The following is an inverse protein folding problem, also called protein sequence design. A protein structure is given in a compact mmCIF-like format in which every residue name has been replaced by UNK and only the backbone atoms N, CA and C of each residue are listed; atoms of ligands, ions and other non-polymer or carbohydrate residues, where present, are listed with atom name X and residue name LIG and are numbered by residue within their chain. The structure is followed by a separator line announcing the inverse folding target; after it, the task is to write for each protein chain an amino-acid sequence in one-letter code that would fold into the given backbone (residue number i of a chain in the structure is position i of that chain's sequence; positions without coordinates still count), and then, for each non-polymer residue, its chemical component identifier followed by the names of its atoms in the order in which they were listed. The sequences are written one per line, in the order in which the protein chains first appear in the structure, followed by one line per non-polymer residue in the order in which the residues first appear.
data_IF_128538993715
#
_entry.id   IF_128538993715
#
_cell.length_a   1.000
_cell.length_b   1.000
_cell.length_c   1.000
_cell.angle_alpha   90.00
_cell.angle_beta   90.00
_cell.angle_gamma   90.00
#
_symmetry.space_group_name_H-M   'P 1'
#
loop_
_entity.id
_entity.type
_entity.pdbx_description
1 polymer ?
#
# COMPACT_ATOMS: atom_id res chain seq x y z
N UNK A 1 -17.06 28.96 0.29
CA UNK A 1 -17.59 28.11 0.55
C UNK A 1 -17.43 26.61 0.34
N UNK A 2 -16.53 26.16 0.08
CA UNK A 2 -16.19 24.50 0.32
C UNK A 2 -16.30 24.00 1.67
N UNK A 3 -15.64 24.82 2.57
CA UNK A 3 -15.25 24.71 4.37
C UNK A 3 -16.81 25.18 4.53
N UNK A 4 -17.86 25.57 4.52
CA UNK A 4 -18.96 25.27 5.02
C UNK A 4 -19.67 24.66 4.41
N UNK A 5 -19.73 23.87 3.36
CA UNK A 5 -20.45 22.33 2.84
C UNK A 5 -19.51 21.59 3.94
N UNK A 6 -18.29 21.24 3.79
CA UNK A 6 -17.94 20.32 4.57
C UNK A 6 -18.47 20.29 5.90
N UNK A 7 -18.98 21.43 6.59
CA UNK A 7 -19.04 21.33 7.84
C UNK A 7 -20.67 21.24 8.17
N UNK A 8 -21.43 20.95 7.24
CA UNK A 8 -22.84 20.40 7.05
C UNK A 8 -23.82 19.11 6.83
N UNK A 9 -22.29 18.46 6.32
CA UNK A 9 -22.08 17.25 5.98
C UNK A 9 -21.99 16.12 7.38
N UNK A 10 -22.91 15.99 7.94
CA UNK A 10 -23.10 14.85 9.18
C UNK A 10 -23.95 13.56 8.79
N UNK A 11 -23.42 12.35 8.87
CA UNK A 11 -24.30 11.32 9.05
C UNK A 11 -24.49 10.36 10.28
N UNK A 12 -25.96 10.47 10.30
CA UNK A 12 -26.02 9.46 12.11
C UNK A 12 -25.43 8.48 11.99
N UNK A 13 -24.49 8.22 12.72
CA UNK A 13 -23.66 7.18 13.99
C UNK A 13 -24.60 7.04 15.24
N UNK A 14 -24.05 5.40 15.40
CA UNK A 14 -24.37 4.59 16.67
C UNK A 14 -23.31 5.85 17.60
N UNK A 15 -23.86 6.64 18.53
CA UNK A 15 -23.08 7.88 19.41
C UNK A 15 -22.55 9.24 18.74
N UNK A 16 -23.41 9.29 17.46
CA UNK A 16 -23.48 10.94 17.53
C UNK A 16 -23.47 11.16 15.55
N UNK A 17 -23.53 12.25 15.20
CA UNK A 17 -23.71 12.55 14.04
C UNK A 17 -21.90 12.95 13.64
N UNK A 18 -21.11 11.89 12.50
CA UNK A 18 -19.94 11.96 12.55
C UNK A 18 -20.15 12.84 10.65
N UNK A 19 -18.97 14.12 11.42
CA UNK A 19 -18.41 14.87 9.88
C UNK A 19 -18.23 13.92 8.72
N UNK A 20 -18.35 14.09 7.57
CA UNK A 20 -18.42 13.38 6.52
C UNK A 20 -16.99 14.67 5.69
N UNK A 21 -15.87 14.34 6.13
CA UNK A 21 -15.20 15.25 4.73
C UNK A 21 -15.21 14.73 3.70
N UNK A 22 -14.98 15.36 2.86
CA UNK A 22 -15.23 15.37 1.32
C UNK A 22 -14.17 14.00 0.64
N UNK A 23 -12.75 14.44 1.10
CA UNK A 23 -12.02 13.34 0.86
C UNK A 23 -12.18 11.71 0.82
N UNK A 24 -13.25 11.73 2.03
CA UNK A 24 -13.67 10.01 2.48
C UNK A 24 -15.14 10.02 1.54
N UNK A 25 -15.45 10.58 0.94
CA UNK A 25 -16.50 10.16 0.23
C UNK A 25 -15.84 10.18 -1.54
N UNK A 26 -15.10 11.49 -1.73
CA UNK A 26 -14.25 11.07 -3.29
C UNK A 26 -14.12 10.24 -3.96
N UNK A 27 -13.18 9.27 -3.36
CA UNK A 27 -12.35 8.24 -3.70
C UNK A 27 -13.24 7.38 -3.77
N UNK A 28 -14.39 6.89 -3.00
CA UNK A 28 -15.71 5.97 -3.37
C UNK A 28 -16.41 6.40 -4.75
N UNK A 29 -16.79 7.74 -4.41
CA UNK A 29 -17.54 8.17 -5.79
C UNK A 29 -16.82 7.94 -7.23
N UNK A 30 -15.72 8.43 -7.16
CA UNK A 30 -14.76 8.71 -7.99
C UNK A 30 -14.50 7.21 -9.10
N UNK A 31 -14.57 6.36 -8.00
CA UNK A 31 -14.40 5.34 -8.04
C UNK A 31 -15.42 4.37 -8.88
N UNK A 32 -16.54 4.52 -8.33
CA UNK A 32 -17.74 3.99 -8.83
C UNK A 32 -17.95 4.32 -10.24
N UNK A 33 -18.32 5.43 -10.67
CA UNK A 33 -18.49 6.84 -11.55
C UNK A 33 -17.44 6.19 -12.32
N UNK A 34 -16.13 6.38 -12.41
CA UNK A 34 -15.19 5.98 -13.60
C UNK A 34 -15.87 4.71 -14.20
N UNK A 35 -16.20 3.60 -12.75
CA UNK A 35 -16.32 2.34 -13.54
C UNK A 35 -17.66 2.23 -14.58
N UNK A 36 -19.01 2.58 -13.54
CA UNK A 36 -19.73 2.95 -14.70
C UNK A 36 -19.99 3.61 -15.90
N UNK A 37 -19.10 4.54 -16.05
CA UNK A 37 -18.68 4.83 -17.22
C UNK A 37 -18.09 4.18 -18.40
N UNK A 38 -17.14 3.75 -17.68
CA UNK A 38 -16.11 2.25 -18.90
C UNK A 38 -16.90 1.28 -19.14
N UNK A 39 -18.02 1.18 -18.69
CA UNK A 39 -19.15 0.34 -18.69
C UNK A 39 -20.31 0.70 -20.24
N UNK A 40 -20.49 1.75 -20.41
CA UNK A 40 -21.07 2.74 -21.74
C UNK A 40 -20.85 2.26 -22.69
N UNK A 41 -19.56 2.20 -23.36
CA UNK A 41 -18.86 1.60 -24.17
C UNK A 41 -17.97 1.30 -24.77
N UNK A 42 -16.90 0.22 -25.40
CA UNK A 42 -15.54 0.03 -25.74
C UNK A 42 -14.80 1.62 -25.81
N UNK A 43 -14.85 2.61 -26.61
CA UNK A 43 -14.31 3.23 -26.33
C UNK A 43 -14.51 4.39 -25.17
N UNK A 44 -15.40 4.47 -24.20
CA UNK A 44 -15.30 4.49 -22.70
C UNK A 44 -14.41 4.00 -21.82
N UNK A 45 -14.32 2.82 -22.39
CA UNK A 45 -13.71 2.07 -21.45
C UNK A 45 -12.08 2.19 -21.71
N UNK A 46 -12.06 2.29 -22.98
CA UNK A 46 -10.17 2.32 -22.84
C UNK A 46 -10.00 3.54 -22.55
N UNK A 47 -10.60 4.95 -22.95
CA UNK A 47 -10.55 6.30 -22.31
C UNK A 47 -9.88 6.32 -20.44
N UNK A 48 -11.35 5.34 -19.93
CA UNK A 48 -11.38 5.49 -18.66
C UNK A 48 -9.70 4.71 -18.06
N UNK A 49 -9.67 3.65 -18.68
CA UNK A 49 -8.28 2.96 -18.04
C UNK A 49 -6.98 2.95 -18.17
N UNK A 50 -6.98 3.72 -19.79
CA UNK A 50 -5.82 5.08 -19.88
C UNK A 50 -5.99 6.17 -18.70
N UNK A 51 -6.87 6.66 -18.49
CA UNK A 51 -6.68 7.83 -17.77
C UNK A 51 -6.63 7.69 -15.89
N UNK A 52 -6.99 6.45 -15.17
CA UNK A 52 -7.10 6.03 -14.44
C UNK A 52 -5.57 6.13 -13.81
N UNK A 53 -4.54 5.66 -14.17
CA UNK A 53 -3.18 5.34 -13.77
C UNK A 53 -2.87 6.69 -13.81
N UNK A 54 -2.62 8.02 -14.72
CA UNK A 54 -2.30 9.23 -15.07
C UNK A 54 -3.20 10.02 -13.78
N UNK A 55 -4.24 9.98 -13.50
CA UNK A 55 -5.41 10.37 -12.65
C UNK A 55 -4.91 10.01 -10.95
N UNK A 56 -4.78 8.95 -10.43
CA UNK A 56 -4.21 8.44 -9.79
C UNK A 56 -2.79 8.89 -8.99
N UNK A 57 -1.81 9.13 -10.49
CA UNK A 57 -0.18 9.71 -10.00
C UNK A 57 -0.62 11.49 -9.95
N UNK A 58 -1.51 11.98 -10.55
CA UNK A 58 -1.53 13.15 -10.24
C UNK A 58 -2.14 13.55 -9.02
N UNK A 59 -3.29 12.60 -8.53
CA UNK A 59 -4.21 12.85 -7.17
C UNK A 59 -2.91 12.79 -6.09
N UNK A 60 -2.08 11.79 -6.37
CA UNK A 60 -0.68 11.51 -5.83
C UNK A 60 0.26 12.31 -5.38
N UNK A 61 0.61 13.06 -5.96
CA UNK A 61 1.16 14.06 -6.23
C UNK A 61 0.76 15.48 -5.77
N UNK A 62 -0.79 15.87 -6.26
CA UNK A 62 -1.32 17.30 -5.57
C UNK A 62 -1.89 16.55 -4.02
N UNK A 63 -2.22 15.47 -3.59
CA UNK A 63 -2.55 15.40 -2.51
C UNK A 63 -1.22 15.45 -1.64
N UNK A 64 -0.70 14.61 -2.02
CA UNK A 64 1.00 14.73 -1.05
C UNK A 64 1.57 16.36 -0.58
N UNK A 65 1.05 16.96 -1.69
CA UNK A 65 1.74 18.65 -1.41
C UNK A 65 0.32 19.24 -0.56
N UNK A 66 -0.34 19.13 -1.04
CA UNK A 66 -2.05 19.82 -0.31
C UNK A 66 -2.29 19.64 1.44
N UNK A 67 -2.31 17.65 1.48
CA UNK A 67 -3.22 17.10 2.84
C UNK A 67 -2.50 15.73 2.77
N UNK A 68 -0.83 16.15 3.05
CA UNK A 68 0.21 15.01 3.33
C UNK A 68 -0.74 13.62 4.17
N UNK A 69 -1.50 14.24 5.13
CA UNK A 69 -1.92 12.92 6.10
C UNK A 69 -3.49 12.55 5.44
N UNK A 70 -3.87 12.69 4.24
CA UNK A 70 -5.16 12.47 3.79
C UNK A 70 -5.47 10.91 3.29
N UNK A 71 -6.41 10.44 3.75
CA UNK A 71 -6.91 8.96 3.90
C UNK A 71 -7.24 8.57 2.26
N UNK A 72 -7.44 9.21 1.30
CA UNK A 72 -7.90 9.13 -0.23
C UNK A 72 -8.00 7.55 -0.58
N UNK A 73 -6.24 7.26 -0.47
CA UNK A 73 -5.53 6.26 -1.04
C UNK A 73 -6.05 5.00 -0.38
N UNK A 74 -6.27 4.79 1.05
CA UNK A 74 -6.79 4.24 1.80
C UNK A 74 -8.04 3.58 1.52
N UNK A 75 -8.95 4.72 1.68
CA UNK A 75 -10.17 4.57 1.10
C UNK A 75 -10.69 3.85 -0.27
N UNK A 76 -9.12 4.69 -1.31
CA UNK A 76 -9.89 3.62 -2.69
C UNK A 76 -9.76 2.46 -2.56
N UNK A 77 -8.34 2.18 -1.98
CA UNK A 77 -7.83 0.92 -1.76
C UNK A 77 -9.55 -0.22 -1.33
N UNK A 78 -10.00 -0.06 -0.24
CA UNK A 78 -10.92 -0.44 0.62
C UNK A 78 -12.16 -0.85 -0.19
N UNK A 79 -12.56 0.27 -1.12
CA UNK A 79 -13.67 0.68 -2.00
C UNK A 79 -13.46 -0.04 -3.34
N UNK A 80 -12.25 -0.47 -3.57
CA UNK A 80 -11.58 -1.19 -5.03
C UNK A 80 -12.41 -2.78 -4.61
N UNK A 81 -11.28 -3.18 -3.37
CA UNK A 81 -11.87 -4.27 -2.60
C UNK A 81 -13.46 -4.35 -3.03
N UNK A 82 -14.28 -3.83 -2.04
CA UNK A 82 -15.73 -3.61 -1.72
C UNK A 82 -16.44 -3.64 -3.20
N UNK A 83 -15.71 -2.84 -4.34
CA UNK A 83 -16.95 -3.07 -5.88
C UNK A 83 -16.21 -4.28 -6.19
N UNK A 84 -14.98 -4.84 -5.88
CA UNK A 84 -14.65 -6.17 -6.99
C UNK A 84 -15.86 -6.87 -6.37
N UNK A 85 -15.63 -7.24 -4.91
CA UNK A 85 -16.53 -7.96 -3.99
C UNK A 85 -18.19 -8.07 -4.52
N UNK A 86 -18.18 -6.86 -4.63
CA UNK A 86 -20.10 -6.76 -4.92
C UNK A 86 -20.10 -7.04 -5.87
N UNK A 87 -19.54 -6.69 -7.25
CA UNK A 87 -19.52 -6.99 -8.67
C UNK A 87 -19.36 -8.51 -8.76
N UNK A 88 -18.62 -9.19 -8.26
CA UNK A 88 -18.12 -10.89 -7.82
C UNK A 88 -19.83 -11.67 -7.83
N UNK A 89 -19.93 -11.14 -6.61
CA UNK A 89 -21.51 -11.40 -5.63
C UNK A 89 -22.64 -11.36 -6.54
N UNK A 90 -22.61 -9.96 -7.30
CA UNK A 90 -23.84 -10.30 -8.27
C UNK A 90 -23.88 -10.81 -9.53
N UNK A 91 -22.42 -11.63 -9.75
CA UNK A 91 -22.16 -12.06 -10.95
C UNK A 91 -22.33 -13.46 -11.11
N UNK A 92 -21.83 -13.78 -9.73
CA UNK A 92 -21.78 -15.38 -9.34
C UNK A 92 -23.58 -16.28 -9.95
N UNK A 93 -24.85 -15.39 -10.14
CA UNK A 93 -25.83 -16.13 -10.01
C UNK A 93 -26.29 -15.80 -11.45
N UNK A 94 -25.08 -14.91 -12.46
CA UNK A 94 -25.77 -14.58 -13.57
C UNK A 94 -24.53 -15.73 -14.99
N UNK A 95 -23.22 -15.70 -14.11
CA UNK A 95 -22.23 -16.51 -15.28
C UNK A 95 -21.32 -17.95 -14.58
N UNK A 96 -22.84 -18.77 -14.09
CA UNK A 96 -22.19 -20.67 -13.83
C UNK A 96 -20.86 -20.46 -12.95
N UNK A 97 -20.73 -20.20 -12.21
CA UNK A 97 -18.94 -19.99 -11.21
C UNK A 97 -19.71 -20.78 -10.38
N UNK A 98 -18.64 -21.69 -10.40
CA UNK A 98 -18.73 -22.90 -9.15
C UNK A 98 -18.68 -22.90 -7.92
N UNK A 99 -19.25 -22.54 -6.86
CA UNK A 99 -19.33 -22.88 -5.43
C UNK A 99 -18.15 -22.80 -4.90
N UNK A 100 -16.83 -23.70 -5.68
CA UNK A 100 -15.47 -23.59 -4.81
C UNK A 100 -14.87 -22.63 -5.32
N UNK A 101 -15.07 -22.19 -6.88
CA UNK A 101 -14.40 -20.93 -7.08
C UNK A 101 -14.79 -19.58 -6.09
N UNK A 102 -15.94 -19.22 -5.95
CA UNK A 102 -16.52 -18.40 -5.10
C UNK A 102 -15.61 -18.18 -4.00
N UNK A 103 -15.43 -19.72 -3.21
CA UNK A 103 -15.01 -19.79 -2.22
C UNK A 103 -13.60 -19.22 -1.91
N UNK A 104 -12.87 -19.86 -2.82
CA UNK A 104 -11.87 -19.34 -2.75
C UNK A 104 -11.19 -18.02 -3.64
N UNK A 105 -12.05 -17.40 -4.11
CA UNK A 105 -12.24 -16.03 -4.05
C UNK A 105 -12.32 -15.54 -2.88
N UNK A 106 -13.16 -15.19 -1.86
CA UNK A 106 -13.64 -14.92 -0.87
C UNK A 106 -12.43 -14.77 0.32
N UNK A 107 -11.73 -16.31 -0.06
CA UNK A 107 -10.65 -16.50 1.11
C UNK A 107 -9.52 -15.95 0.92
N UNK A 108 -9.24 -15.95 -0.40
CA UNK A 108 -8.32 -15.16 -0.77
C UNK A 108 -7.74 -13.51 -0.62
N UNK A 109 -9.36 -12.59 -0.58
CA UNK A 109 -9.50 -11.79 -0.64
C UNK A 109 -9.62 -10.90 1.00
N UNK A 110 -10.19 -12.10 2.01
CA UNK A 110 -10.36 -12.29 3.32
C UNK A 110 -8.99 -12.07 3.85
N UNK A 111 -7.89 -12.90 3.64
CA UNK A 111 -6.77 -13.39 3.94
C UNK A 111 -6.04 -12.07 3.54
N UNK A 112 -6.28 -11.78 2.33
CA UNK A 112 -5.28 -10.07 2.06
C UNK A 112 -5.80 -9.13 2.97
N UNK A 113 -6.99 -8.77 3.16
CA UNK A 113 -7.58 -8.09 4.12
C UNK A 113 -7.37 -8.17 5.30
N UNK A 114 -7.05 -9.35 6.13
CA UNK A 114 -6.57 -9.35 7.10
C UNK A 114 -5.15 -8.99 7.00
N UNK A 115 -4.00 -9.42 6.29
CA UNK A 115 -2.59 -9.21 6.45
C UNK A 115 -2.50 -8.16 6.77
N UNK A 116 -3.26 -7.12 5.31
CA UNK A 116 -3.18 -5.63 5.25
C UNK A 116 -3.84 -5.10 6.00
N UNK A 117 -4.15 -5.21 7.15
CA UNK A 117 -5.21 -4.66 8.42
C UNK A 117 -4.14 -4.78 9.41
N UNK A 118 -3.56 -6.15 9.58
CA UNK A 118 -2.59 -6.52 10.68
C UNK A 118 -1.55 -5.88 10.40
N UNK A 119 -0.85 -5.37 9.18
CA UNK A 119 0.08 -4.91 8.71
C UNK A 119 -0.19 -3.51 9.44
N UNK A 120 -1.36 -2.44 9.16
CA UNK A 120 -1.53 -1.34 9.59
C UNK A 120 -1.40 -1.23 10.85
N UNK A 121 -1.86 -2.08 11.68
CA UNK A 121 -1.83 -2.29 13.11
C UNK A 121 -0.87 -2.81 13.29
N UNK A 122 0.30 -3.01 13.39
CA UNK A 122 1.71 -3.16 13.85
C UNK A 122 2.16 -2.20 13.23
N UNK A 123 2.02 -1.15 12.18
CA UNK A 123 3.10 -0.13 12.03
C UNK A 123 3.52 0.55 13.46
N UNK A 124 2.43 0.52 14.45
CA UNK A 124 2.72 0.92 15.61
C UNK A 124 3.98 0.78 16.74
N UNK A 125 4.07 -0.59 16.51
CA UNK A 125 5.28 -1.19 17.13
C UNK A 125 6.46 -0.92 16.17
N UNK A 126 6.48 -0.27 15.41
CA UNK A 126 8.12 0.05 14.87
C UNK A 126 8.10 1.12 14.61
N UNK A 127 7.74 1.96 15.75
CA UNK A 127 7.79 4.05 16.07
C UNK A 127 8.66 3.37 17.37
N UNK A 128 10.03 4.37 16.72
CA UNK A 128 10.86 4.32 18.21
C UNK A 128 10.24 5.43 19.22
N UNK A 129 9.87 4.45 20.39
CA UNK A 129 10.12 5.31 21.69
C UNK A 129 10.60 6.15 21.98
N UNK A 130 10.68 7.54 22.62
CA UNK A 130 11.76 8.44 23.10
C UNK A 130 11.97 7.76 24.22
N UNK A 131 13.41 6.89 24.72
CA UNK A 131 14.11 6.68 25.59
C UNK A 131 13.45 7.67 27.05
N UNK A 132 12.67 7.81 28.07
CA UNK A 132 12.27 8.22 29.18
C UNK A 132 13.64 8.59 30.09
N UNK A 133 14.76 9.37 29.85
CA UNK A 133 15.45 9.79 30.79
C UNK A 133 15.66 11.13 30.38
N UNK A 134 14.75 12.03 31.22
CA UNK A 134 14.72 13.61 30.91
C UNK A 134 15.81 14.33 29.97
N UNK A 135 16.80 14.17 29.13
CA UNK A 135 17.61 15.08 28.57
C UNK A 135 16.91 14.98 26.88
N UNK A 136 16.24 16.16 27.16
CA UNK A 136 15.75 16.35 26.17
C UNK A 136 17.07 17.04 25.02
N UNK A 137 17.54 16.42 23.94
CA UNK A 137 18.51 16.94 23.32
C UNK A 137 18.73 18.39 22.94
N UNK A 138 19.52 18.95 23.71
CA UNK A 138 19.96 20.63 22.73
C UNK A 138 20.18 20.85 21.52
N UNK A 139 20.04 20.67 20.38
CA UNK A 139 20.19 20.27 19.32
C UNK A 139 19.88 21.91 18.57
N UNK A 140 20.92 22.66 19.15
CA UNK A 140 21.06 24.38 18.90
C UNK A 140 22.11 24.65 17.79
N UNK A 141 23.27 23.53 17.66
CA UNK A 141 24.38 23.67 16.73
C UNK A 141 24.68 23.57 15.36
N UNK A 142 23.68 23.40 14.77
CA UNK A 142 23.35 22.87 13.11
C UNK A 142 22.53 23.62 12.61
N UNK A 143 23.06 24.94 11.69
CA UNK A 143 22.23 25.43 10.97
C UNK A 143 23.01 24.76 9.36
N UNK A 144 21.64 24.98 8.43
CA UNK A 144 21.80 24.73 7.03
C UNK A 144 21.93 23.53 6.54
N UNK A 145 21.08 22.29 6.02
CA UNK A 145 20.61 21.49 5.24
C UNK A 145 18.75 21.33 5.21
N UNK A 146 18.40 21.26 3.77
CA UNK A 146 16.76 21.52 3.83
C UNK A 146 16.34 19.65 3.84
N UNK A 147 17.11 18.85 4.01
CA UNK A 147 16.82 17.76 4.29
C UNK A 147 16.11 17.35 6.25
N UNK A 148 15.20 17.98 6.76
CA UNK A 148 14.98 17.75 8.16
C UNK A 148 14.22 16.16 7.93
N UNK A 149 15.15 14.98 7.39
CA UNK A 149 14.61 13.47 7.56
C UNK A 149 15.26 12.58 8.06
N UNK A 150 16.85 13.35 8.12
CA UNK A 150 17.83 12.55 8.80
C UNK A 150 18.53 12.40 10.23
N UNK A 151 19.13 11.03 10.87
CA UNK A 151 19.66 10.50 11.94
C UNK A 151 21.13 11.20 11.67
N UNK A 152 21.36 12.34 12.39
CA UNK A 152 22.98 12.74 12.44
C UNK A 152 24.00 11.78 13.05
N UNK A 153 24.84 11.51 13.24
CA UNK A 153 26.10 11.25 13.73
C UNK A 153 26.53 11.76 14.65
N UNK A 154 26.49 12.10 16.19
CA UNK A 154 27.17 12.73 16.76
C UNK A 154 28.30 11.73 17.25
N UNK A 155 29.25 12.24 16.90
CA UNK A 155 30.30 11.97 18.01
C UNK A 155 30.52 12.40 19.46
N UNK A 156 30.08 11.35 20.35
CA UNK A 156 30.64 12.19 21.93
C UNK A 156 31.78 13.05 22.06
N UNK A 157 32.29 13.51 21.81
CA UNK A 157 33.63 14.30 22.04
C UNK A 157 33.73 14.94 23.40
N UNK A 158 33.51 14.49 24.67
CA UNK A 158 33.16 14.70 25.72
C UNK A 158 34.54 15.58 25.79
N UNK A 159 34.56 17.08 26.32
CA UNK A 159 35.23 17.85 26.42
C UNK A 159 35.35 17.97 28.14
N UNK A 160 35.45 16.75 29.03
CA UNK A 160 35.70 16.50 30.39
C UNK A 160 36.84 15.86 30.52
N UNK A 161 38.02 16.29 31.05
CA UNK A 161 38.98 15.78 31.76
C UNK A 161 38.28 14.92 32.90
N UNK A 162 38.42 14.00 33.23
CA UNK A 162 38.03 12.55 34.48
C UNK A 162 38.61 11.13 33.79
N UNK A 163 39.28 10.51 34.56
CA UNK A 163 39.48 9.23 34.16
C UNK A 163 38.59 8.08 34.92
N UNK A 164 38.36 7.52 34.24
CA UNK A 164 37.84 6.36 34.33
C UNK A 164 37.25 5.23 32.96
N UNK A 165 37.28 4.50 32.60
CA UNK A 165 36.99 3.19 31.82
C UNK A 165 36.83 3.59 30.45
N UNK A 166 37.45 3.01 29.71
CA UNK A 166 36.84 2.76 28.65
C UNK A 166 35.74 2.47 28.14
N UNK A 167 34.55 2.85 28.03
CA UNK A 167 33.29 2.94 27.39
C UNK A 167 33.22 2.65 26.07
N UNK A 168 32.99 2.08 24.94
CA UNK A 168 32.98 1.60 23.61
C UNK A 168 32.72 3.25 22.94
N UNK A 169 33.18 3.82 22.15
CA UNK A 169 32.79 4.76 21.72
C UNK A 169 32.05 4.86 20.30
N UNK A 170 30.90 4.16 20.59
CA UNK A 170 29.84 3.97 20.14
C UNK A 170 28.85 5.34 19.24
N UNK A 171 29.22 5.99 18.08
CA UNK A 171 28.61 7.16 17.50
C UNK A 171 27.18 6.80 17.61
N UNK A 172 26.49 7.94 18.17
CA UNK A 172 24.95 7.48 18.48
C UNK A 172 24.38 8.22 16.81
N UNK A 173 23.37 7.76 16.41
CA UNK A 173 22.49 8.67 15.63
C UNK A 173 21.11 9.05 16.17
N UNK A 174 21.28 10.89 15.66
CA UNK A 174 20.28 11.70 16.22
C UNK A 174 19.19 11.70 15.59
N UNK A 175 17.65 11.79 15.70
CA UNK A 175 16.79 12.64 14.84
C UNK A 175 16.64 14.23 14.97
N UNK A 176 16.57 14.96 14.43
CA UNK A 176 16.82 16.05 14.15
C UNK A 176 15.10 16.98 14.80
N UNK A 177 14.30 16.03 13.62
CA UNK A 177 12.58 16.52 13.96
C UNK A 177 12.26 15.78 15.21
N UNK A 178 12.41 14.44 15.76
CA UNK A 178 12.40 13.86 16.97
C UNK A 178 12.69 14.39 18.59
N UNK A 179 14.15 15.06 18.34
CA UNK A 179 15.03 15.61 19.23
C UNK A 179 15.26 14.31 20.07
N UNK A 180 15.62 12.69 19.13
CA UNK A 180 16.35 11.66 20.14
C UNK A 180 17.11 10.95 19.79
N UNK A 181 17.79 9.80 20.44
CA UNK A 181 18.58 9.39 19.88
C UNK A 181 18.32 8.03 18.71
N UNK A 182 18.34 7.63 17.70
CA UNK A 182 17.57 6.44 16.91
C UNK A 182 18.69 5.38 16.68
N UNK A 183 18.28 4.04 16.58
CA UNK A 183 19.04 2.75 15.96
C UNK A 183 19.69 3.02 14.21
N UNK A 184 20.43 2.33 13.93
CA UNK A 184 21.15 2.31 12.77
C UNK A 184 19.46 1.57 12.08
N UNK A 185 19.92 2.49 11.10
CA UNK A 185 18.42 2.16 10.01
C UNK A 185 17.36 2.60 10.12
N UNK A 186 17.26 3.24 10.90
CA UNK A 186 15.91 4.16 11.17
C UNK A 186 15.98 5.59 10.66
N UNK A 187 14.66 5.52 10.02
CA UNK A 187 14.23 6.88 9.97
C UNK A 187 13.17 7.63 9.99
N UNK A 188 13.15 8.88 9.77
CA UNK A 188 11.60 10.07 10.44
C UNK A 188 11.09 9.85 8.91
N UNK A 189 9.76 9.24 9.14
CA UNK A 189 8.19 9.35 8.02
C UNK A 189 8.12 10.96 9.14
N UNK A 190 7.53 12.07 7.29
CA UNK A 190 7.35 13.40 7.38
C UNK A 190 5.47 13.04 7.53
N UNK A 191 4.80 12.03 7.45
CA UNK A 191 3.92 11.85 7.31
C UNK A 191 2.94 11.44 8.62
N UNK A 192 3.94 10.09 8.84
CA UNK A 192 3.20 9.99 10.05
C UNK A 192 4.18 10.67 11.32
N UNK A 193 4.94 11.63 11.02
CA UNK A 193 5.73 12.40 12.74
C UNK A 193 6.09 11.81 13.01
N UNK A 194 7.12 10.71 12.70
CA UNK A 194 7.61 9.19 14.07
C UNK A 194 8.88 9.06 13.60
N UNK A 195 9.81 8.48 14.26
CA UNK A 195 11.03 7.86 13.34
C UNK A 195 10.35 6.32 13.51
N UNK A 196 10.50 5.46 12.74
CA UNK A 196 10.40 4.29 12.48
C UNK A 196 11.52 3.22 12.45
N UNK A 197 11.68 1.73 13.02
CA UNK A 197 12.76 1.07 12.54
C UNK A 197 13.15 0.34 11.74
N UNK A 198 14.17 0.56 10.71
CA UNK A 198 14.46 -0.25 9.70
C UNK A 198 13.24 0.52 8.52
N UNK A 199 13.08 1.55 8.28
CA UNK A 199 11.74 2.00 7.78
C UNK A 199 12.17 1.60 6.13
N UNK A 200 10.94 0.98 5.67
CA UNK A 200 11.11 0.64 3.59
C UNK A 200 10.47 1.89 3.45
N UNK A 201 9.16 1.71 3.51
CA UNK A 201 8.65 3.21 2.73
C UNK A 201 7.03 3.46 3.77
N UNK A 202 6.54 4.76 3.34
CA UNK A 202 5.43 5.41 3.48
C UNK A 202 4.72 4.76 2.75
N UNK A 203 3.54 4.25 3.28
CA UNK A 203 2.39 3.41 2.33
C UNK A 203 1.13 4.29 2.21
N UNK A 204 0.90 5.00 1.10
CA UNK A 204 -0.05 5.92 1.10
C UNK A 204 -1.59 4.88 1.18
N UNK A 205 -1.28 3.72 0.66
CA UNK A 205 -2.53 2.89 0.36
C UNK A 205 -3.44 2.22 1.66
N UNK A 206 -2.09 1.77 2.90
CA UNK A 206 -2.48 1.47 3.77
C UNK A 206 -2.53 2.62 4.74
N UNK A 207 -2.32 3.81 4.64
CA UNK A 207 -1.91 4.45 5.19
C UNK A 207 -1.40 4.71 6.75
N UNK A 208 0.15 3.86 6.28
CA UNK A 208 1.05 3.35 7.75
C UNK A 208 2.57 3.04 6.88
N UNK A 209 3.55 3.37 7.57
CA UNK A 209 4.81 3.18 7.60
C UNK A 209 4.65 1.41 7.32
N UNK A 210 5.75 0.93 6.61
CA UNK A 210 6.32 -0.25 6.34
C UNK A 210 7.36 -0.03 6.67
N UNK A 211 7.99 -1.13 8.06
CA UNK A 211 9.20 -1.04 8.43
C UNK A 211 9.24 -2.63 9.14
N UNK A 212 10.32 -2.70 9.78
CA UNK A 212 10.80 -4.11 10.36
C UNK A 212 9.70 -4.94 11.22
N UNK A 213 8.61 -4.15 11.95
CA UNK A 213 7.76 -5.06 12.73
C UNK A 213 6.43 -5.37 11.94
N UNK A 214 6.73 -4.83 10.70
CA UNK A 214 5.11 -5.16 9.85
C UNK A 214 5.63 -5.56 8.34
N UNK A 215 6.87 -5.94 8.14
CA UNK A 215 6.90 -6.14 6.45
C UNK A 215 6.93 -6.96 5.65
N UNK A 216 6.69 -8.22 6.91
CA UNK A 216 6.18 -9.48 5.98
C UNK A 216 4.87 -10.31 5.77
N UNK A 217 3.82 -9.42 6.49
CA UNK A 217 2.44 -8.88 6.79
C UNK A 217 2.41 -8.57 5.53
N UNK A 218 2.89 -7.05 5.39
CA UNK A 218 2.90 -6.10 3.84
C UNK A 218 3.20 -7.08 2.59
N UNK A 219 4.29 -7.71 2.43
CA UNK A 219 4.35 -8.69 1.39
C UNK A 219 3.22 -9.65 1.16
N UNK A 220 2.85 -10.89 2.28
CA UNK A 220 2.10 -12.10 2.00
C UNK A 220 0.77 -10.82 2.12
N UNK A 221 -0.17 -9.65 2.87
CA UNK A 221 -1.57 -9.32 1.91
C UNK A 221 -0.75 -9.09 0.31
N UNK A 222 0.12 -8.47 -0.13
CA UNK A 222 0.17 -8.10 -1.64
C UNK A 222 0.50 -8.97 -2.19
N UNK A 223 0.47 -10.44 -1.76
CA UNK A 223 0.64 -11.66 -2.81
C UNK A 223 -0.79 -12.19 -2.83
N UNK A 224 -1.75 -12.20 -1.32
CA UNK A 224 -2.95 -12.66 -1.57
C UNK A 224 -3.87 -11.86 -2.49
N UNK A 225 -3.96 -10.63 -2.24
CA UNK A 225 -4.10 -9.59 -3.20
C UNK A 225 -4.17 -10.03 -4.82
N UNK A 226 -2.52 -10.03 -5.01
CA UNK A 226 -2.14 -10.73 -6.49
C UNK A 226 -3.09 -11.81 -6.94
N UNK A 227 -2.92 -12.79 -5.99
CA UNK A 227 -3.49 -14.05 -6.31
C UNK A 227 -5.29 -13.77 -5.98
N UNK A 228 -5.84 -13.00 -5.40
CA UNK A 228 -7.29 -12.85 -6.04
C UNK A 228 -7.89 -12.17 -7.17
N UNK A 229 -7.17 -10.97 -7.21
CA UNK A 229 -6.97 -10.49 -8.19
C UNK A 229 -6.76 -10.79 -10.10
N UNK A 230 -6.13 -11.68 -10.09
CA UNK A 230 -5.94 -13.10 -10.70
C UNK A 230 -7.01 -13.76 -11.07
N UNK A 231 -7.26 -14.57 -10.16
CA UNK A 231 -8.66 -15.17 -10.24
C UNK A 231 -10.24 -14.45 -10.35
N UNK A 232 -10.24 -13.35 -9.78
CA UNK A 232 -11.16 -12.81 -10.17
C UNK A 232 -11.24 -12.56 -11.84
N UNK A 233 -10.10 -12.18 -12.47
CA UNK A 233 -9.88 -11.66 -13.68
C UNK A 233 -9.99 -12.56 -14.86
N UNK A 234 -9.98 -14.04 -13.88
CA UNK A 234 -9.69 -14.94 -15.01
C UNK A 234 -11.65 -15.40 -14.71
N UNK A 235 -11.83 -15.56 -13.75
CA UNK A 235 -13.12 -16.18 -13.24
C UNK A 235 -13.97 -15.44 -14.46
N UNK A 236 -14.15 -13.88 -14.21
CA UNK A 236 -14.99 -13.12 -14.60
C UNK A 236 -15.11 -12.89 -16.69
N UNK A 237 -13.49 -12.83 -17.15
CA UNK A 237 -13.72 -12.92 -17.96
C UNK A 237 -14.17 -14.34 -19.24
N UNK A 238 -13.84 -15.47 -18.49
CA UNK A 238 -14.11 -16.66 -18.98
C UNK A 238 -15.35 -16.71 -19.00
N UNK A 239 -16.20 -16.05 -18.35
CA UNK A 239 -17.39 -16.12 -18.37
C UNK A 239 -18.33 -15.20 -18.85
N UNK A 240 -17.66 -13.98 -19.50
CA UNK A 240 -18.29 -12.63 -19.64
C UNK A 240 -18.27 -13.15 -21.65
N UNK A 241 -16.65 -13.76 -22.00
CA UNK A 241 -15.94 -13.97 -23.02
C UNK A 241 -16.08 -15.36 -23.61
N UNK A 242 -16.35 -15.80 -24.53
CA UNK A 242 -16.21 -16.98 -25.50
C UNK A 242 -15.24 -17.65 -24.45
N UNK A 243 -15.25 -18.57 -24.02
CA UNK A 243 -13.63 -19.22 -23.51
C UNK A 243 -13.86 -19.89 -24.71
N UNK A 244 -12.07 -20.17 -24.64
CA UNK A 244 -11.25 -21.46 -25.70
C UNK A 244 -10.39 -22.10 -24.62
N UNK A 245 -10.29 -23.58 -24.40
CA UNK A 245 -9.22 -24.38 -23.92
C UNK A 245 -8.13 -23.94 -24.52
N UNK A 246 -7.39 -23.90 -23.47
CA UNK A 246 -5.39 -23.94 -24.47
C UNK A 246 -5.13 -24.82 -23.59
N UNK A 247 -4.72 -24.99 -22.54
CA UNK A 247 -3.96 -26.62 -21.55
C UNK A 247 -4.50 -26.67 -20.58
N UNK A 248 -4.59 -28.70 -20.49
CA UNK A 248 -5.16 -29.27 -19.34
C UNK A 248 -4.00 -29.37 -18.21
N UNK A 249 -4.13 -28.54 -17.11
CA UNK A 249 -2.73 -28.76 -15.86
C UNK A 249 -3.69 -29.89 -14.79
N UNK A 250 -2.95 -31.18 -14.73
CA UNK A 250 -3.95 -32.44 -13.75
C UNK A 250 -5.43 -32.31 -13.88
N UNK A 251 -5.68 -32.30 -15.11
CA UNK A 251 -7.50 -32.25 -15.37
C UNK A 251 -8.42 -31.51 -15.45
N UNK A 252 -7.18 -30.43 -14.82
CA UNK A 252 -7.89 -28.93 -14.82
C UNK A 252 -7.99 -28.27 -16.07
N UNK A 253 -9.14 -27.72 -17.24
CA UNK A 253 -8.86 -27.04 -18.11
C UNK A 253 -8.64 -25.58 -17.99
N UNK A 254 -7.54 -25.15 -18.26
CA UNK A 254 -7.36 -23.65 -17.96
C UNK A 254 -8.14 -22.84 -19.47
N UNK A 255 -8.92 -22.32 -19.30
CA UNK A 255 -9.73 -21.40 -20.72
C UNK A 255 -9.19 -20.00 -20.09
N UNK A 256 -9.48 -19.22 -21.74
CA UNK A 256 -8.78 -18.13 -21.93
C UNK A 256 -10.09 -17.12 -23.34
N UNK A 257 -10.43 -16.41 -22.42
CA UNK A 257 -11.17 -15.50 -23.49
C UNK A 257 -10.75 -15.20 -24.85
N UNK A 258 -11.70 -15.46 -25.97
CA UNK A 258 -11.16 -15.35 -27.36
C UNK A 258 -12.45 -14.44 -28.16
N UNK A 259 -13.45 -14.28 -28.03
CA UNK A 259 -14.27 -13.39 -28.58
C UNK A 259 -15.12 -12.51 -27.38
N UNK A 260 -15.34 -10.98 -27.50
CA UNK A 260 -15.48 -10.46 -26.53
C UNK A 260 -16.76 -8.98 -26.88
N UNK A 261 -16.72 -9.18 -28.63
CA UNK A 261 -17.10 -8.39 -29.00
C UNK A 261 -18.80 -8.13 -28.91
N UNK A 262 -19.65 -8.76 -27.90
CA UNK A 262 -20.75 -8.65 -27.94
C UNK A 262 -20.84 -7.95 -26.35
N UNK A 263 -20.03 -8.15 -25.39
CA UNK A 263 -19.68 -7.12 -24.27
C UNK A 263 -20.27 -6.42 -23.44
N UNK A 264 -20.57 -5.22 -24.71
CA UNK A 264 -21.11 -4.02 -24.43
C UNK A 264 -22.88 -3.83 -24.55
N UNK A 265 -23.57 -4.77 -25.53
CA UNK A 265 -24.88 -5.37 -25.47
C UNK A 265 -26.00 -4.72 -24.25
N UNK A 266 -25.46 -5.84 -23.24
CA UNK A 266 -25.70 -5.59 -21.92
C UNK A 266 -25.18 -4.71 -21.01
N UNK A 267 -25.77 -3.83 -20.08
CA UNK A 267 -24.68 -3.28 -18.91
C UNK A 267 -24.25 -4.20 -17.97
N UNK A 268 -24.91 -5.32 -17.47
CA UNK A 268 -24.04 -5.81 -16.59
C UNK A 268 -23.30 -6.62 -17.01
N UNK A 269 -23.45 -7.26 -18.30
CA UNK A 269 -21.79 -7.72 -18.91
C UNK A 269 -20.90 -6.95 -19.17
N UNK A 270 -21.17 -5.69 -19.41
CA UNK A 270 -19.96 -4.95 -19.66
C UNK A 270 -19.53 -4.24 -18.42
N UNK A 271 -20.26 -4.40 -16.97
CA UNK A 271 -19.81 -3.77 -15.72
C UNK A 271 -18.99 -4.86 -15.43
N UNK A 272 -19.28 -6.32 -15.83
CA UNK A 272 -18.57 -7.17 -15.16
C UNK A 272 -17.15 -7.00 -16.17
N UNK A 273 -16.78 -7.14 -17.22
CA UNK A 273 -15.64 -7.11 -18.31
C UNK A 273 -15.14 -5.75 -17.72
N UNK A 274 -15.73 -4.65 -17.15
CA UNK A 274 -15.07 -3.36 -17.36
C UNK A 274 -14.08 -3.71 -15.70
N UNK A 275 -15.12 -4.36 -14.91
CA UNK A 275 -14.38 -5.05 -13.52
C UNK A 275 -13.06 -5.92 -13.56
N UNK A 276 -13.21 -6.73 -14.58
CA UNK A 276 -12.02 -7.47 -15.14
C UNK A 276 -10.88 -6.98 -15.55
N UNK A 277 -10.72 -6.15 -16.57
CA UNK A 277 -9.94 -5.20 -16.91
C UNK A 277 -9.48 -4.44 -16.28
N UNK A 278 -9.99 -3.61 -14.85
CA UNK A 278 -9.87 -3.15 -13.64
C UNK A 278 -8.92 -3.89 -12.73
N UNK A 279 -9.68 -5.10 -12.53
CA UNK A 279 -8.74 -5.87 -11.73
C UNK A 279 -7.27 -6.45 -12.38
N UNK A 280 -7.07 -6.68 -13.60
CA UNK A 280 -5.49 -6.80 -14.37
C UNK A 280 -4.66 -5.17 -14.61
N UNK A 281 -5.55 -4.14 -14.48
CA UNK A 281 -4.90 -3.56 -14.31
C UNK A 281 -4.05 -3.04 -12.78
N UNK A 282 -5.20 -3.09 -11.92
CA UNK A 282 -4.75 -3.64 -10.04
C UNK A 282 -3.38 -4.24 -10.41
N UNK A 283 -4.06 -5.76 -10.78
CA UNK A 283 -2.39 -7.01 -10.76
C UNK A 283 -1.51 -6.29 -10.80
N UNK A 284 -0.81 -5.30 -12.67
CA UNK A 284 -0.20 -5.45 -12.94
C UNK A 284 0.35 -4.03 -11.60
N UNK A 285 -0.26 -2.95 -11.07
CA UNK A 285 -0.10 -2.30 -9.92
C UNK A 285 0.88 -3.12 -9.32
N UNK A 286 0.22 -4.20 -8.44
CA UNK A 286 0.73 -4.99 -7.27
C UNK A 286 1.75 -5.49 -7.67
N UNK A 287 1.74 -6.27 -8.67
CA UNK A 287 2.88 -6.81 -9.65
C UNK A 287 4.28 -6.69 -9.29
N UNK A 288 4.40 -4.94 -9.92
CA UNK A 288 5.42 -3.88 -9.44
C UNK A 288 5.70 -3.87 -8.17
N UNK A 289 4.69 -3.61 -7.04
CA UNK A 289 5.17 -3.37 -6.21
C UNK A 289 5.88 -4.55 -5.38
N UNK A 290 5.25 -5.78 -5.74
CA UNK A 290 6.36 -7.14 -5.05
C UNK A 290 7.32 -7.52 -5.82
N UNK A 291 7.77 -7.07 -7.09
CA UNK A 291 8.51 -6.97 -7.63
C UNK A 291 9.74 -6.43 -7.03
N UNK A 292 9.77 -5.41 -6.77
CA UNK A 292 10.27 -4.03 -6.01
C UNK A 292 10.95 -4.25 -4.90
N UNK A 293 9.73 -5.08 -3.89
CA UNK A 293 9.94 -5.44 -2.74
C UNK A 293 10.89 -6.72 -2.79
N UNK A 294 10.85 -7.64 -3.38
CA UNK A 294 11.85 -9.00 -3.95
C UNK A 294 13.08 -8.31 -4.07
N UNK A 295 13.00 -7.03 -5.00
CA UNK A 295 14.51 -6.85 -4.96
C UNK A 295 15.08 -6.52 -4.61
N UNK A 296 14.74 -5.48 -3.49
CA UNK A 296 15.03 -4.41 -2.46
C UNK A 296 15.77 -5.34 -1.50
N UNK A 297 14.56 -6.62 -0.71
CA UNK A 297 15.07 -7.43 0.06
C UNK A 297 16.33 -8.50 -0.33
N UNK A 298 16.16 -8.83 -1.69
CA UNK A 298 17.34 -9.66 -2.01
C UNK A 298 18.90 -9.17 -1.89
N UNK A 299 18.57 -7.80 -2.47
CA UNK A 299 19.67 -6.35 -1.89
C UNK A 299 20.58 -6.32 -0.80
N UNK A 300 19.12 -6.51 0.02
CA UNK A 300 19.52 -6.29 1.68
C UNK A 300 19.53 -5.03 1.69
N UNK A 301 18.33 -4.04 1.10
CA UNK A 301 18.30 -2.44 1.47
C UNK A 301 16.66 -2.45 1.39
N UNK A 302 16.45 -1.26 2.02
CA UNK A 302 15.53 -0.57 1.95
C UNK A 302 15.10 0.33 0.75
N UNK A 303 13.88 0.79 0.86
CA UNK A 303 13.43 1.71 -0.20
C UNK A 303 13.32 3.20 0.26
N UNK A 304 13.78 2.97 1.21
CA UNK A 304 14.27 4.47 2.08
C UNK A 304 15.81 5.01 1.89
N UNK A 305 16.74 3.71 2.06
CA UNK A 305 18.34 3.51 1.74
C UNK A 305 18.54 3.78 0.68
N UNK A 306 17.99 3.16 -0.74
CA UNK A 306 17.82 3.05 -2.31
C UNK A 306 17.78 4.89 -2.26
N UNK A 307 16.83 5.40 -2.24
CA UNK A 307 16.06 7.00 -2.29
C UNK A 307 17.62 7.43 -1.40
N UNK A 308 17.82 7.67 -0.54
CA UNK A 308 18.76 8.49 -0.11
C UNK A 308 20.69 7.94 -0.67
N UNK A 309 21.03 7.11 -1.14
CA UNK A 309 21.80 6.46 -1.86
C UNK A 309 22.90 5.83 -0.74
N UNK A 310 22.23 5.93 0.31
CA UNK A 310 23.02 5.08 1.44
C UNK A 310 23.97 4.03 1.45
N UNK A 311 25.18 3.72 1.39
CA UNK A 311 26.21 2.61 1.37
C UNK A 311 25.84 1.60 2.52
N UNK A 312 24.89 0.71 2.11
CA UNK A 312 24.95 -0.72 2.74
C UNK A 312 25.93 -1.70 2.40
N UNK A 313 26.22 -2.52 3.53
CA UNK A 313 27.27 -3.51 3.56
C UNK A 313 26.24 -4.54 2.64
N UNK A 314 26.39 -5.02 1.38
CA UNK A 314 25.76 -6.12 0.72
C UNK A 314 26.41 -7.64 0.88
N UNK A 315 25.53 -8.58 2.05
CA UNK A 315 25.93 -9.54 2.15
C UNK A 315 24.89 -10.67 0.83
N UNK A 316 25.21 -11.44 0.74
CA UNK A 316 24.62 -12.42 -0.24
C UNK A 316 23.46 -12.90 -0.17
N UNK A 317 22.52 -13.09 -1.23
CA UNK A 317 21.13 -12.95 -1.32
C UNK A 317 20.40 -14.16 -0.04
N UNK A 318 21.07 -14.90 -0.09
CA UNK A 318 20.48 -16.41 0.75
C UNK A 318 20.27 -15.43 2.22
N UNK A 319 21.56 -15.01 2.59
CA UNK A 319 21.89 -14.29 3.84
C UNK A 319 20.38 -13.10 3.93
N UNK A 320 20.04 -12.54 2.75
CA UNK A 320 19.47 -10.99 3.38
C UNK A 320 17.57 -11.82 3.05
N UNK A 321 17.87 -12.82 2.23
CA UNK A 321 16.53 -13.45 2.72
C UNK A 321 16.26 -14.56 4.21
N UNK A 322 16.96 -14.97 4.47
CA UNK A 322 17.31 -15.36 5.51
C UNK A 322 17.29 -14.83 6.97
N UNK A 323 17.65 -13.17 6.62
CA UNK A 323 17.40 -12.42 7.88
C UNK A 323 15.98 -11.88 7.56
N UNK A 324 15.95 -11.38 6.45
CA UNK A 324 14.25 -10.72 6.11
C UNK A 324 13.26 -12.06 7.19
N UNK A 325 13.05 -13.57 6.69
CA UNK A 325 12.61 -14.34 7.28
C UNK A 325 12.53 -14.51 8.82
N UNK A 326 13.64 -14.38 9.48
CA UNK A 326 14.03 -14.56 10.91
C UNK A 326 13.46 -12.90 11.80
N UNK A 327 13.62 -12.40 10.94
CA UNK A 327 13.63 -10.88 11.83
C UNK A 327 14.54 -10.33 12.79
N UNK A 328 15.79 -10.17 12.41
CA UNK A 328 17.19 -10.39 12.72
C UNK A 328 17.58 -8.75 12.05
#
# INVERSE_FOLDING_TARGET
MLLTFQDRLRVPWRGGAKQITLDNVAPIALLISLQLLAAINFYCSLFVFILIPLLLLYLKRLLGKILPKSKFFNLWLISSGGYLLVLFELVVPLLEILPQENVAFILLLSLSFICLFKTNRRAVLGHIAGHGNGAAMNVDGCKNGNDSQTAVLISDRDDSDDGGSVSDGGSRLACQQCRKYVPPRAYHCKVCSCCVQRQDHHNVWLNCCVGKANHRLYLLGCIFTLLALLLFANLALTAVCHPTPIFNVYGVIVMMPDDCTDMFFQYDIALCFTGSIYALLMTVFIAISILKQLCFISCGITYTEWRRGDHVNRRNCLWNWKTFCLGQ
#
